data_IF_083522191519
#
_entry.id   IF_083522191519
#
_cell.length_a   1.000
_cell.length_b   1.000
_cell.length_c   1.000
_cell.angle_alpha   90.00
_cell.angle_beta   90.00
_cell.angle_gamma   90.00
#
_symmetry.space_group_name_H-M   'P 1'
#
loop_
_entity.id
_entity.type
_entity.pdbx_description
1 polymer ?
#
# COMPACT_ATOMS: atom_id res chain seq x y z
N UNK A 1 15.18 20.92 -12.42
CA UNK A 1 14.14 19.90 -12.55
C UNK A 1 13.14 19.62 -11.40
N UNK A 2 11.91 19.56 -10.97
CA UNK A 2 11.53 18.71 -9.88
C UNK A 2 11.03 17.63 -10.65
N UNK A 3 12.27 16.63 -10.53
CA UNK A 3 11.44 15.29 -10.24
C UNK A 3 9.87 15.08 -9.89
N UNK A 4 8.75 14.77 -10.94
CA UNK A 4 7.70 14.66 -10.65
C UNK A 4 7.81 12.78 -9.21
N UNK A 5 7.51 13.06 -8.57
CA UNK A 5 7.42 11.82 -7.57
C UNK A 5 6.40 10.79 -7.68
N UNK A 6 7.13 9.72 -7.64
CA UNK A 6 6.34 8.33 -8.22
C UNK A 6 4.59 8.47 -7.56
N UNK A 7 3.59 8.40 -8.56
CA UNK A 7 2.74 8.21 -8.57
C UNK A 7 1.51 9.58 -7.46
N UNK A 8 2.58 11.02 -7.81
CA UNK A 8 1.83 12.12 -7.57
C UNK A 8 0.38 12.39 -8.30
N UNK A 9 0.11 11.73 -8.76
CA UNK A 9 -1.26 11.89 -9.14
C UNK A 9 -2.43 11.01 -8.27
N UNK A 10 -1.67 10.08 -7.75
CA UNK A 10 -2.67 9.72 -7.18
C UNK A 10 -3.41 9.81 -6.04
N UNK A 11 -4.00 9.67 -4.79
CA UNK A 11 -4.90 9.94 -3.91
C UNK A 11 -3.97 9.23 -2.86
N UNK A 12 -3.98 10.02 -1.33
CA UNK A 12 -3.91 9.42 -0.06
C UNK A 12 -5.18 8.81 0.35
N UNK A 13 -5.15 7.84 0.97
CA UNK A 13 -6.16 7.62 1.91
C UNK A 13 -5.78 8.00 3.51
N UNK A 14 -6.40 9.26 3.90
CA UNK A 14 -5.58 9.81 5.55
C UNK A 14 -6.08 8.98 6.43
N UNK A 15 -7.61 8.17 6.51
CA UNK A 15 -7.80 7.49 7.25
C UNK A 15 -6.86 6.18 7.75
N UNK A 16 -6.16 5.91 6.71
CA UNK A 16 -5.04 4.66 7.23
C UNK A 16 -3.97 5.18 7.46
N UNK A 17 -3.67 6.26 7.96
CA UNK A 17 -2.66 6.74 8.70
C UNK A 17 -2.50 6.21 9.61
N UNK A 18 -0.60 5.56 9.95
CA UNK A 18 -0.59 4.92 10.83
C UNK A 18 0.97 4.53 11.36
N UNK A 19 1.43 5.67 11.91
CA UNK A 19 3.14 6.17 12.54
C UNK A 19 3.55 7.00 11.66
N UNK A 20 2.94 7.85 10.69
CA UNK A 20 3.26 8.88 10.02
C UNK A 20 3.42 7.94 8.75
N UNK A 21 2.83 6.34 7.90
CA UNK A 21 2.67 5.58 6.95
C UNK A 21 1.40 5.96 6.97
N UNK A 22 1.02 5.93 4.94
CA UNK A 22 -0.11 6.34 4.57
C UNK A 22 -0.57 5.72 3.29
N UNK A 23 -1.49 4.83 2.72
CA UNK A 23 -1.82 4.00 2.13
C UNK A 23 -2.19 5.35 0.37
N UNK A 24 -1.76 4.95 -0.32
CA UNK A 24 -2.17 5.70 -1.49
C UNK A 24 -2.69 4.71 -2.71
N UNK A 25 -3.81 5.53 -3.20
CA UNK A 25 -4.89 4.36 -3.83
C UNK A 25 -4.56 4.48 -5.51
N UNK A 26 -3.76 3.67 -6.19
CA UNK A 26 -3.85 3.55 -7.81
C UNK A 26 -5.04 2.89 -8.25
N UNK A 27 -5.53 1.85 -7.63
CA UNK A 27 -6.85 1.38 -8.81
C UNK A 27 -8.04 1.25 -7.39
N UNK A 28 -8.78 2.09 -8.24
CA UNK A 28 -10.25 2.28 -7.34
C UNK A 28 -11.06 1.32 -6.98
N UNK A 29 -11.10 0.84 -5.41
CA UNK A 29 -11.43 -0.18 -5.23
C UNK A 29 -12.57 -0.05 -4.36
N UNK A 30 -13.42 1.07 -5.09
CA UNK A 30 -14.95 1.16 -5.17
C UNK A 30 -15.69 0.90 -5.81
N UNK A 31 -14.99 0.86 -7.25
CA UNK A 31 -15.61 0.69 -8.34
C UNK A 31 -15.77 -0.48 -9.10
N UNK A 32 -16.13 -1.89 -8.00
CA UNK A 32 -15.72 -3.31 -8.45
C UNK A 32 -17.62 -3.95 -8.25
N UNK A 33 -17.98 -4.55 -9.21
CA UNK A 33 -19.37 -4.70 -9.32
C UNK A 33 -19.56 -6.24 -8.15
N UNK A 34 -18.85 -6.42 -7.13
CA UNK A 34 -18.80 -7.50 -6.93
C UNK A 34 -19.21 -7.41 -5.47
N UNK A 35 -20.63 -8.29 -5.02
CA UNK A 35 -21.42 -7.84 -3.71
C UNK A 35 -20.34 -8.59 -2.53
N UNK A 36 -18.86 -9.02 -2.90
CA UNK A 36 -18.07 -9.96 -1.69
C UNK A 36 -16.98 -8.27 -1.63
N UNK A 37 -16.98 -7.13 -2.52
CA UNK A 37 -15.79 -6.20 -2.65
C UNK A 37 -14.89 -6.35 -3.17
N UNK A 38 -13.65 -5.22 -3.37
CA UNK A 38 -12.41 -5.37 -4.13
C UNK A 38 -11.65 -6.50 -3.33
N UNK A 39 -10.95 -7.60 -4.03
CA UNK A 39 -10.02 -8.48 -3.72
C UNK A 39 -8.62 -8.75 -4.17
N UNK A 40 -8.12 -7.79 -4.76
CA UNK A 40 -7.04 -7.34 -5.57
C UNK A 40 -6.75 -6.01 -6.37
N UNK A 41 -5.56 -5.31 -6.42
CA UNK A 41 -5.23 -4.38 -6.90
C UNK A 41 -4.22 -3.72 -6.43
N UNK A 42 -3.97 -2.52 -6.86
CA UNK A 42 -2.28 -1.75 -6.87
C UNK A 42 -2.53 -0.65 -5.94
N UNK A 43 -1.51 -0.23 -5.37
CA UNK A 43 -1.85 1.05 -4.27
C UNK A 43 0.01 1.41 -3.89
N UNK A 44 0.49 2.23 -3.30
CA UNK A 44 1.31 2.71 -3.28
C UNK A 44 1.09 3.00 -1.66
N UNK A 45 2.12 3.02 -0.71
CA UNK A 45 2.39 3.43 0.48
C UNK A 45 3.52 4.58 0.43
N UNK A 46 3.06 5.74 1.27
CA UNK A 46 3.74 6.97 1.63
C UNK A 46 4.65 6.62 2.84
N UNK A 47 5.60 6.50 2.89
CA UNK A 47 6.00 7.04 4.65
C UNK A 47 6.24 8.28 5.46
N UNK A 48 6.93 8.60 6.22
CA UNK A 48 7.00 9.76 6.92
C UNK A 48 7.86 10.92 6.36
N UNK A 49 8.86 10.63 5.60
CA UNK A 49 9.75 11.01 4.94
C UNK A 49 9.52 11.66 3.33
N UNK A 50 8.54 11.02 3.35
CA UNK A 50 7.53 11.42 1.85
C UNK A 50 8.31 10.56 0.62
N UNK A 51 8.87 9.62 0.96
CA UNK A 51 8.97 8.61 0.23
C UNK A 51 8.01 7.58 0.09
N UNK A 52 8.10 6.59 -1.06
CA UNK A 52 7.17 5.84 -1.14
C UNK A 52 7.24 4.70 -2.13
N UNK A 53 7.03 3.66 -1.82
CA UNK A 53 6.88 2.53 -2.44
C UNK A 53 5.64 1.65 -3.24
N UNK A 54 5.68 1.16 -4.02
CA UNK A 54 4.55 0.64 -4.90
C UNK A 54 4.17 -0.64 -3.64
N UNK A 55 2.70 -1.01 -3.91
CA UNK A 55 2.21 -2.54 -3.54
C UNK A 55 1.18 -3.11 -4.36
N UNK A 56 1.07 -4.36 -4.60
CA UNK A 56 0.16 -5.39 -5.59
C UNK A 56 -0.42 -5.89 -4.57
N UNK A 57 -1.41 -5.75 -4.45
CA UNK A 57 -2.27 -6.31 -3.18
C UNK A 57 -3.37 -7.78 -3.97
N UNK A 58 -3.84 -8.86 -3.02
CA UNK A 58 -4.50 -9.52 -3.49
C UNK A 58 -5.14 -10.38 -1.89
N UNK A 59 -6.23 -10.34 -2.14
CA UNK A 59 -6.87 -10.97 -0.77
C UNK A 59 -6.44 -12.16 -0.53
N UNK A 60 -5.92 -12.83 1.03
CA UNK A 60 -4.80 -13.63 1.01
C UNK A 60 -5.53 -14.27 3.09
N UNK A 61 -5.20 -15.29 3.11
CA UNK A 61 -5.44 -15.90 4.69
C UNK A 61 -5.20 -15.01 5.85
N UNK A 62 -3.78 -14.74 5.48
CA UNK A 62 -2.86 -14.40 6.43
C UNK A 62 -2.15 -13.34 5.72
N UNK A 63 -2.04 -12.03 6.40
CA UNK A 63 -0.96 -10.82 6.03
C UNK A 63 0.33 -11.33 5.67
N UNK A 64 0.81 -10.82 4.20
CA UNK A 64 2.36 -11.18 3.97
C UNK A 64 2.94 -9.78 3.30
N UNK A 65 3.89 -9.99 3.39
CA UNK A 65 4.82 -9.55 2.25
C UNK A 65 6.03 -10.12 1.53
N UNK A 66 6.01 -9.78 0.46
CA UNK A 66 7.27 -10.14 -0.36
C UNK A 66 7.64 -9.20 -1.50
N UNK A 67 8.93 -8.90 -1.42
CA UNK A 67 9.51 -7.83 -2.27
C UNK A 67 9.03 -8.57 -3.90
N UNK A 68 8.93 -7.39 -4.99
CA UNK A 68 8.47 -7.91 -6.32
C UNK A 68 9.74 -6.97 -7.22
N UNK A 69 10.05 -5.78 -6.86
CA UNK A 69 11.44 -5.00 -7.22
C UNK A 69 11.84 -4.36 -5.88
N UNK A 70 13.31 -4.71 -6.03
CA UNK A 70 13.94 -4.53 -4.95
C UNK A 70 14.06 -2.61 -4.97
N UNK A 71 14.44 -1.87 -4.18
CA UNK A 71 14.45 -0.52 -3.90
C UNK A 71 15.47 0.16 -4.81
N UNK A 72 15.21 1.14 -5.44
CA UNK A 72 15.97 2.08 -6.09
C UNK A 72 15.74 3.64 -6.00
N UNK A 73 16.67 4.73 -6.48
CA UNK A 73 16.68 5.54 -6.03
C UNK A 73 15.24 6.42 -6.03
N UNK A 74 14.37 5.71 -6.70
CA UNK A 74 12.95 6.63 -6.73
C UNK A 74 11.82 6.11 -5.53
N UNK A 75 12.01 4.70 -5.55
CA UNK A 75 11.62 4.15 -4.11
C UNK A 75 11.93 3.52 -3.78
N UNK A 76 11.54 2.93 -2.19
CA UNK A 76 11.90 2.15 -1.32
C UNK A 76 11.63 0.40 -1.50
N UNK A 77 10.90 0.03 -2.72
CA UNK A 77 10.34 -1.28 -2.80
C UNK A 77 9.44 -1.00 -4.00
N UNK A 78 9.06 -2.16 -4.65
CA UNK A 78 7.57 -2.89 -4.94
C UNK A 78 7.40 -4.38 -3.72
N UNK A 79 6.25 -4.08 -3.43
CA UNK A 79 5.94 -5.02 -3.17
C UNK A 79 4.46 -6.00 -2.87
N UNK A 80 4.39 -7.04 -3.07
CA UNK A 80 3.28 -8.18 -3.39
C UNK A 80 2.80 -8.34 -2.03
N UNK A 81 1.29 -8.05 -1.52
CA UNK A 81 1.10 -7.73 -0.06
C UNK A 81 -0.38 -8.75 -0.03
N UNK A 82 -0.74 -9.19 0.93
CA UNK A 82 -1.57 -10.43 1.49
C UNK A 82 -2.73 -9.35 2.19
N UNK A 83 -3.68 -8.73 2.02
CA UNK A 83 -4.68 -8.22 2.74
C UNK A 83 -5.55 -9.15 2.74
N UNK A 84 -6.20 -9.18 4.31
CA UNK A 84 -7.10 -10.48 4.74
C UNK A 84 -8.87 -10.10 4.70
N UNK A 85 -8.81 -8.70 4.46
CA UNK A 85 -10.55 -8.70 3.90
C UNK A 85 -10.41 -7.99 2.74
N UNK A 86 -11.77 -8.62 2.03
CA UNK A 86 -12.02 -7.42 0.41
C UNK A 86 -12.64 -6.15 1.09
N UNK A 87 -11.98 -4.86 0.20
CA UNK A 87 -12.23 -3.73 0.59
C UNK A 87 -13.59 -3.98 -0.24
N UNK A 88 -14.41 -3.12 0.65
CA UNK A 88 -16.15 -2.41 0.47
C UNK A 88 -15.95 -0.96 0.74
N UNK A 89 -15.18 -1.17 1.98
CA UNK A 89 -15.78 0.52 2.81
C UNK A 89 -14.24 1.09 3.06
N UNK A 90 -14.25 2.17 3.07
CA UNK A 90 -12.67 2.71 4.23
C UNK A 90 -12.49 1.97 5.02
N UNK A 91 -13.10 1.95 5.79
CA UNK A 91 -13.01 0.92 7.60
C UNK A 91 -12.18 -0.76 6.69
N UNK A 92 -12.26 -0.82 5.79
CA UNK A 92 -12.37 -2.03 5.42
C UNK A 92 -9.97 -2.13 4.98
N UNK A 93 -10.70 -0.95 4.07
CA UNK A 93 -8.64 -0.90 3.98
C UNK A 93 -8.52 -0.21 4.76
N UNK A 94 -9.04 0.79 6.11
CA UNK A 94 -8.23 0.70 7.20
C UNK A 94 -7.67 -0.61 7.89
N UNK A 95 -8.46 -1.39 8.00
CA UNK A 95 -7.91 -2.85 8.91
C UNK A 95 -7.12 -3.31 8.18
N UNK A 96 -7.53 -3.61 6.94
CA UNK A 96 -5.77 -4.19 5.81
C UNK A 96 -4.55 -3.69 6.43
N UNK A 97 -4.56 -1.82 5.83
CA UNK A 97 -3.75 -1.08 6.23
C UNK A 97 -2.90 -1.50 7.35
N UNK A 98 -3.54 -1.82 8.67
CA UNK A 98 -3.30 -1.26 9.52
C UNK A 98 -2.59 -3.00 10.14
N UNK A 99 -3.28 -3.89 9.80
CA UNK A 99 -2.67 -6.00 9.59
C UNK A 99 -1.79 -5.70 9.21
N UNK A 100 -1.10 -5.10 7.71
CA UNK A 100 0.46 -5.47 7.26
C UNK A 100 1.08 -4.47 7.67
N UNK A 101 0.37 -3.00 8.31
CA UNK A 101 1.69 -2.32 8.86
C UNK A 101 2.82 -2.81 9.61
N UNK A 102 3.29 -3.75 10.45
CA UNK A 102 4.16 -3.96 10.73
C UNK A 102 5.37 -4.95 10.54
N UNK A 103 4.42 -5.15 8.93
CA UNK A 103 5.56 -5.86 7.83
C UNK A 103 5.87 -4.40 6.94
N UNK A 104 4.95 -3.97 6.62
CA UNK A 104 5.46 -2.84 5.77
C UNK A 104 6.62 -1.92 7.02
N UNK A 105 6.48 -1.33 7.53
CA UNK A 105 7.89 -0.82 8.64
C UNK A 105 9.25 -1.79 8.27
N UNK A 106 8.77 -2.67 8.44
CA UNK A 106 10.32 -3.61 8.45
C UNK A 106 10.81 -3.45 6.78
N UNK A 107 10.17 -3.53 6.42
CA UNK A 107 10.80 -3.39 4.47
C UNK A 107 11.26 -2.22 4.74
N UNK A 108 10.20 -1.12 5.20
CA UNK A 108 11.46 0.05 4.51
C UNK A 108 11.97 0.45 5.24
N UNK A 109 12.50 -0.09 7.02
CA UNK A 109 13.99 -0.11 7.98
C UNK A 109 15.15 -0.79 7.08
N UNK A 110 14.37 -2.04 6.07
CA UNK A 110 15.39 -3.07 5.84
C UNK A 110 15.97 -1.93 3.99
N UNK A 111 15.01 -1.37 3.57
CA UNK A 111 15.34 -0.72 2.37
C UNK A 111 16.02 -0.03 1.93
N UNK A 112 16.27 1.00 3.27
CA UNK A 112 17.29 2.21 3.96
C UNK A 112 18.47 1.63 4.61
N UNK A 113 18.97 0.26 4.65
CA UNK A 113 20.46 -0.09 5.17
C UNK A 113 20.93 -0.05 4.09
#
# INVERSE_FOLDING_TARGET
>A
MIASRVYYRHPLIWETETDGFTYGEITDHFDFDEEVGCTFGDGFVQAPNGSRAGIIWELAEKPYISTCIEADNERWGVYNVGFVRPIKTVDDLVYNFKTIYPLIKEVYNNARK
#
